data_IF_037649305122
#
_entry.id   IF_037649305122
#
_cell.length_a   1.000
_cell.length_b   1.000
_cell.length_c   1.000
_cell.angle_alpha   90.00
_cell.angle_beta   90.00
_cell.angle_gamma   90.00
#
_symmetry.space_group_name_H-M   'P 1'
#
loop_
_entity.id
_entity.type
_entity.pdbx_description
1 polymer ?
#
# COMPACT_ATOMS: atom_id res chain seq x y z
N UNK A 1 7.95 2.84 22.73
CA UNK A 1 6.69 3.13 23.20
C UNK A 1 6.61 2.10 24.60
N UNK A 2 5.96 2.54 25.38
CA UNK A 2 5.53 2.09 26.37
C UNK A 2 3.96 1.44 26.59
N UNK A 3 3.49 0.63 28.45
CA UNK A 3 2.71 0.17 28.67
C UNK A 3 1.18 1.34 28.69
N UNK A 4 2.11 2.81 28.97
CA UNK A 4 1.02 4.15 28.54
C UNK A 4 0.32 4.37 27.24
N UNK A 5 1.15 4.09 25.39
CA UNK A 5 -0.16 3.53 24.59
C UNK A 5 -1.29 2.65 24.79
N UNK A 6 -1.20 1.97 25.49
CA UNK A 6 -2.58 1.19 25.41
C UNK A 6 -3.55 1.48 26.70
N UNK A 7 -2.92 2.25 27.88
CA UNK A 7 -3.80 2.48 28.74
C UNK A 7 -4.18 4.19 28.92
N UNK A 8 -4.20 4.91 27.75
CA UNK A 8 -3.63 6.63 27.97
C UNK A 8 -4.51 7.20 29.40
N UNK A 9 -3.17 7.68 29.74
CA UNK A 9 -3.46 8.68 31.40
C UNK A 9 -5.04 8.79 31.16
N UNK A 10 -5.96 8.77 31.88
CA UNK A 10 -7.39 9.73 31.94
C UNK A 10 -8.10 9.42 30.87
N UNK A 11 -7.52 7.98 30.12
CA UNK A 11 -8.92 7.07 29.18
C UNK A 11 -9.45 6.45 29.73
N UNK A 12 -11.15 6.48 29.41
CA UNK A 12 -11.83 5.26 29.78
C UNK A 12 -11.10 4.03 29.22
N UNK A 13 -10.99 2.39 29.96
CA UNK A 13 -10.56 1.16 29.50
C UNK A 13 -12.08 0.34 29.26
N UNK A 14 -12.49 1.67 27.78
CA UNK A 14 -13.90 0.73 27.36
C UNK A 14 -13.70 0.23 25.53
N UNK A 15 -12.54 -0.47 25.59
CA UNK A 15 -12.05 -1.20 24.58
C UNK A 15 -13.16 -2.42 24.11
N UNK A 16 -14.05 -2.53 24.36
CA UNK A 16 -14.68 -3.89 24.54
C UNK A 16 -15.45 -4.18 22.71
N UNK A 17 -15.26 -3.42 22.22
CA UNK A 17 -15.09 -3.81 20.86
C UNK A 17 -13.85 -2.93 19.94
N UNK A 18 -13.18 -3.77 20.09
CA UNK A 18 -11.96 -3.57 19.41
C UNK A 18 -12.17 -4.37 18.02
N UNK A 19 -12.35 -3.21 16.73
CA UNK A 19 -12.23 -4.05 15.59
C UNK A 19 -10.83 -4.32 14.87
N UNK A 20 -9.92 -3.59 15.43
CA UNK A 20 -8.37 -3.72 14.74
C UNK A 20 -7.67 -3.80 16.09
N UNK A 21 -6.83 -4.94 15.69
CA UNK A 21 -5.71 -5.06 16.76
C UNK A 21 -4.31 -4.79 16.38
N UNK A 22 -3.24 -4.42 17.15
CA UNK A 22 -1.70 -4.62 16.31
C UNK A 22 -0.97 -6.03 16.64
N UNK A 23 -0.08 -6.51 15.92
CA UNK A 23 0.93 -7.81 16.91
C UNK A 23 2.29 -7.36 16.53
N UNK A 24 2.86 -7.50 17.11
CA UNK A 24 4.57 -7.47 16.55
C UNK A 24 5.83 -7.64 18.10
N UNK A 25 6.68 -8.17 17.61
CA UNK A 25 7.39 -8.61 18.39
C UNK A 25 7.63 -8.41 20.21
N UNK A 26 7.41 -7.15 20.23
CA UNK A 26 7.24 -6.03 21.59
C UNK A 26 6.42 -5.82 22.15
N UNK A 27 5.09 -6.52 22.06
CA UNK A 27 3.68 -6.34 21.86
C UNK A 27 3.36 -6.99 23.44
N UNK A 28 3.02 -6.18 24.78
CA UNK A 28 2.63 -6.29 25.89
C UNK A 28 2.34 -7.67 26.10
N UNK A 29 3.10 -8.70 27.05
CA UNK A 29 2.44 -9.75 26.88
C UNK A 29 0.96 -9.94 27.29
N UNK A 30 0.09 -9.10 28.66
CA UNK A 30 -0.73 -8.56 28.56
C UNK A 30 -1.92 -8.69 27.40
N UNK A 31 -1.60 -8.17 26.59
CA UNK A 31 -2.55 -7.58 25.33
C UNK A 31 -2.37 -8.37 24.55
N UNK A 32 -1.15 -9.37 24.15
CA UNK A 32 -1.04 -10.82 23.57
C UNK A 32 -2.09 -11.91 24.26
N UNK A 33 -2.32 -11.77 25.41
CA UNK A 33 -3.19 -12.75 25.85
C UNK A 33 -4.49 -12.27 25.84
N UNK A 34 -4.91 -11.09 25.70
CA UNK A 34 -6.01 -10.42 25.79
C UNK A 34 -6.62 -10.41 24.39
N UNK A 35 -5.60 -10.23 23.23
CA UNK A 35 -6.05 -10.69 21.80
C UNK A 35 -6.32 -11.67 21.73
N UNK A 36 -5.34 -12.86 22.32
CA UNK A 36 -5.84 -14.35 21.57
C UNK A 36 -6.81 -14.81 22.30
N UNK A 37 -6.87 -14.79 23.53
CA UNK A 37 -8.68 -14.82 24.21
C UNK A 37 -10.05 -14.23 23.42
N UNK A 38 -9.34 -12.73 23.02
CA UNK A 38 -10.66 -12.26 22.06
C UNK A 38 -10.82 -13.03 20.51
N UNK A 39 -9.42 -12.96 19.81
CA UNK A 39 -9.77 -14.13 18.76
C UNK A 39 -10.20 -15.52 18.97
N UNK A 40 -9.27 -16.65 19.62
CA UNK A 40 -10.62 -17.54 20.36
C UNK A 40 -11.44 -18.20 20.50
N UNK A 41 -12.52 -16.87 21.01
CA UNK A 41 -13.97 -16.40 21.60
C UNK A 41 -14.50 -16.91 20.34
N UNK A 42 -16.16 -17.54 20.62
CA UNK A 42 -17.08 -17.51 19.74
C UNK A 42 -17.62 -16.52 18.96
N UNK A 43 -17.65 -15.27 19.74
CA UNK A 43 -17.82 -13.89 19.59
C UNK A 43 -16.79 -12.83 19.48
N UNK A 44 -15.80 -13.02 18.56
CA UNK A 44 -14.79 -11.59 18.68
C UNK A 44 -15.01 -10.51 18.03
N UNK A 45 -14.90 -9.16 18.76
CA UNK A 45 -15.47 -8.59 18.00
C UNK A 45 -14.12 -7.56 17.21
N UNK A 46 -13.14 -7.98 16.86
CA UNK A 46 -11.69 -8.39 15.96
C UNK A 46 -11.59 -8.76 15.04
N UNK A 47 -11.93 -7.89 13.98
CA UNK A 47 -12.08 -8.19 12.95
C UNK A 47 -10.83 -8.41 11.46
N UNK A 48 -9.60 -7.05 12.00
CA UNK A 48 -8.48 -7.18 11.45
C UNK A 48 -7.48 -6.68 12.78
N UNK A 49 -6.08 -7.48 11.94
CA UNK A 49 -5.02 -7.48 12.72
C UNK A 49 -3.59 -7.20 11.79
N UNK A 50 -2.72 -5.96 12.29
CA UNK A 50 -1.70 -5.61 11.64
C UNK A 50 -0.41 -6.53 12.14
N UNK A 51 0.04 -7.29 11.94
CA UNK A 51 0.77 -8.22 12.28
C UNK A 51 2.39 -7.89 11.67
N UNK A 52 3.45 -8.14 12.12
CA UNK A 52 4.12 -8.86 11.52
C UNK A 52 4.92 -9.84 11.41
N UNK A 53 5.76 -10.51 10.84
CA UNK A 53 5.88 -11.96 10.76
C UNK A 53 6.03 -12.63 12.17
N UNK A 54 6.22 -11.73 12.85
CA UNK A 54 6.42 -12.41 14.42
C UNK A 54 4.91 -12.86 15.03
N UNK A 55 4.06 -12.30 14.47
CA UNK A 55 2.44 -13.23 15.15
C UNK A 55 2.36 -14.86 14.29
N UNK A 56 3.25 -15.18 13.32
CA UNK A 56 3.35 -16.47 13.06
C UNK A 56 3.45 -17.59 13.94
N UNK A 57 4.34 -17.17 14.90
CA UNK A 57 4.74 -18.70 15.68
C UNK A 57 3.61 -18.48 16.67
N UNK A 58 2.75 -19.56 16.38
CA UNK A 58 2.26 -20.11 18.03
C UNK A 58 0.30 -19.87 18.28
N UNK A 59 0.13 -19.21 16.83
CA UNK A 59 -1.55 -19.05 17.07
C UNK A 59 -2.23 -19.57 15.83
N UNK A 60 -2.98 -20.53 16.45
CA UNK A 60 -3.98 -21.15 15.28
C UNK A 60 -5.55 -20.85 15.43
N UNK A 61 -5.35 -19.78 14.48
CA UNK A 61 -7.14 -19.37 14.06
C UNK A 61 -7.35 -19.82 12.69
N UNK A 62 -8.09 -21.03 12.79
CA UNK A 62 -8.35 -21.70 11.74
C UNK A 62 -9.45 -21.10 11.01
N UNK A 63 -10.15 -19.81 11.33
CA UNK A 63 -11.48 -18.84 10.28
C UNK A 63 -10.50 -17.87 9.53
N UNK A 64 -9.40 -17.87 9.46
CA UNK A 64 -8.84 -16.46 9.20
C UNK A 64 -9.17 -16.40 7.61
N UNK A 65 -9.93 -15.45 6.72
CA UNK A 65 -10.78 -15.37 5.51
C UNK A 65 -9.68 -14.52 4.67
N UNK A 66 -8.98 -13.89 5.74
CA UNK A 66 -8.21 -13.22 4.23
C UNK A 66 -6.58 -12.71 4.95
N UNK A 67 -5.81 -13.14 3.79
CA UNK A 67 -4.58 -12.39 4.39
C UNK A 67 -3.97 -11.20 3.58
N UNK A 68 -3.85 -10.46 4.25
CA UNK A 68 -3.25 -8.99 3.40
C UNK A 68 -1.62 -9.14 3.38
N UNK A 69 -0.82 -9.07 2.19
CA UNK A 69 0.52 -8.30 2.36
C UNK A 69 0.79 -7.16 2.31
N UNK A 70 1.14 -6.22 2.83
CA UNK A 70 1.62 -4.49 2.64
C UNK A 70 3.22 -4.81 2.19
N UNK A 71 3.66 -4.56 1.21
CA UNK A 71 4.72 -5.14 0.62
C UNK A 71 4.59 -6.67 0.24
N UNK A 72 6.32 -6.81 -0.25
CA UNK A 72 5.90 -8.49 -0.63
C UNK A 72 7.00 -9.32 0.12
N UNK A 73 6.62 -10.55 0.67
CA UNK A 73 8.12 -11.16 1.87
C UNK A 73 8.94 -11.36 0.59
N UNK A 74 10.14 -11.63 1.81
CA UNK A 74 11.16 -11.66 0.26
C UNK A 74 11.66 -13.01 -0.18
N UNK A 75 10.82 -14.19 0.50
CA UNK A 75 11.10 -15.61 -0.29
C UNK A 75 9.38 -16.05 -0.32
N UNK A 76 9.75 -16.98 -1.10
CA UNK A 76 7.98 -18.12 -1.92
C UNK A 76 7.69 -18.66 -0.38
N UNK A 77 8.59 -19.12 0.15
CA UNK A 77 8.79 -19.89 1.64
C UNK A 77 7.46 -18.99 2.50
N UNK A 78 8.52 -17.73 3.12
CA UNK A 78 7.50 -16.63 3.88
C UNK A 78 6.25 -16.50 3.25
N UNK A 79 5.87 -16.19 1.34
CA UNK A 79 4.87 -16.03 1.33
C UNK A 79 3.81 -17.09 2.21
N UNK A 80 4.27 -18.11 1.35
CA UNK A 80 3.19 -19.96 1.99
C UNK A 80 3.51 -20.01 3.00
N UNK A 81 3.63 -19.79 3.86
CA UNK A 81 3.80 -20.03 5.39
C UNK A 81 3.27 -19.36 5.92
N UNK A 82 2.89 -17.60 5.62
CA UNK A 82 1.84 -16.73 6.04
C UNK A 82 1.12 -16.69 5.16
N UNK A 83 0.18 -17.16 4.15
CA UNK A 83 -0.56 -16.92 3.16
C UNK A 83 -1.52 -18.56 3.77
N UNK A 84 -0.61 -19.51 4.31
CA UNK A 84 -1.46 -20.83 4.60
C UNK A 84 -2.14 -20.86 5.60
N UNK A 85 -1.76 -19.58 6.34
CA UNK A 85 -3.04 -19.58 7.77
C UNK A 85 -4.27 -19.41 7.44
N UNK A 86 -4.71 -18.63 6.69
CA UNK A 86 -5.73 -18.50 5.83
C UNK A 86 -6.61 -20.06 5.31
N UNK A 87 -8.01 -19.89 6.17
CA UNK A 87 -9.08 -20.96 5.73
C UNK A 87 -8.77 -22.61 5.82
N UNK A 88 -8.12 -22.67 7.41
CA UNK A 88 -7.47 -23.85 7.77
C UNK A 88 -9.25 -24.63 8.25
N UNK A 89 -9.78 -24.30 8.18
CA UNK A 89 -11.40 -24.71 8.47
C UNK A 89 -11.94 -25.37 7.16
N UNK A 90 -11.13 -24.82 5.60
CA UNK A 90 -11.51 -25.18 4.88
C UNK A 90 -12.53 -24.73 3.88
N UNK A 91 -12.59 -23.60 4.47
CA UNK A 91 -13.61 -22.49 3.68
C UNK A 91 -13.29 -21.90 2.77
N UNK A 92 -13.17 -20.87 2.12
CA UNK A 92 -12.70 -20.13 1.31
C UNK A 92 -11.61 -19.10 1.84
N UNK A 93 -10.93 -18.58 1.27
CA UNK A 93 -9.99 -17.28 2.00
C UNK A 93 -9.69 -16.63 0.85
N UNK A 94 -8.55 -15.76 0.74
CA UNK A 94 -8.20 -14.74 0.07
C UNK A 94 -6.65 -14.33 0.62
N UNK A 95 -6.00 -14.41 -0.31
CA UNK A 95 -4.29 -13.57 -0.78
C UNK A 95 -4.41 -12.72 -1.16
N UNK A 96 -3.75 -11.91 -0.96
CA UNK A 96 -3.43 -10.46 -1.16
C UNK A 96 -2.37 -10.10 -0.70
N UNK A 97 -1.55 -9.28 -2.52
CA UNK A 97 -0.40 -9.05 -2.12
C UNK A 97 -0.12 -7.67 -2.63
N UNK A 98 -0.41 -6.20 -1.99
CA UNK A 98 -0.01 -5.27 -2.77
C UNK A 98 1.74 -4.98 -2.32
N UNK A 99 1.72 -4.64 -3.80
CA UNK A 99 3.03 -3.53 -4.35
C UNK A 99 3.22 -2.95 -4.72
N UNK A 100 4.29 -2.09 -4.88
CA UNK A 100 4.97 -0.87 -5.72
C UNK A 100 5.68 -1.54 -7.24
N UNK A 101 4.95 -1.43 -8.09
CA UNK A 101 5.39 -2.10 -9.57
C UNK A 101 6.94 -1.62 -10.31
N UNK A 102 6.89 0.30 -9.31
CA UNK A 102 8.11 0.56 -9.96
C UNK A 102 9.22 0.29 -8.77
N UNK A 103 9.51 -0.20 -7.81
CA UNK A 103 10.07 -0.54 -6.80
C UNK A 103 10.04 -2.07 -7.64
N UNK A 104 9.35 -3.09 -7.47
CA UNK A 104 9.61 -4.22 -8.32
C UNK A 104 10.21 -3.95 -9.36
N UNK A 105 10.15 -3.06 -10.39
CA UNK A 105 11.21 -3.01 -11.24
C UNK A 105 12.50 -2.39 -10.77
N UNK A 106 13.19 -2.12 -10.10
CA UNK A 106 14.14 -1.84 -9.60
C UNK A 106 15.06 -2.98 -8.37
N UNK A 107 13.99 -4.12 -8.29
CA UNK A 107 14.79 -5.50 -7.50
C UNK A 107 14.53 -4.59 -6.41
N UNK A 108 13.74 -5.08 -5.19
CA UNK A 108 13.57 -4.63 -4.41
C UNK A 108 14.82 -5.37 -3.10
N UNK A 109 15.64 -4.60 -2.62
CA UNK A 109 16.53 -5.30 -1.44
C UNK A 109 15.96 -6.20 -1.00
N UNK A 110 16.25 -7.49 -1.25
CA UNK A 110 16.77 -8.67 0.07
C UNK A 110 15.14 -9.78 -0.49
N UNK A 111 14.64 -9.61 -1.62
CA UNK A 111 13.22 -10.07 -2.43
C UNK A 111 14.15 -10.91 -3.45
N UNK A 112 13.61 -12.76 -3.09
CA UNK A 112 13.92 -13.55 -4.08
C UNK A 112 13.10 -13.09 -5.88
N UNK A 113 13.67 -13.23 -6.61
CA UNK A 113 13.45 -13.32 -8.54
C UNK A 113 12.37 -14.53 -8.54
N UNK A 114 11.68 -15.45 -7.71
CA UNK A 114 10.70 -16.53 -7.53
C UNK A 114 9.36 -15.62 -6.74
N UNK A 115 9.79 -14.90 -5.73
CA UNK A 115 8.55 -13.98 -5.47
C UNK A 115 8.59 -13.07 -6.31
N UNK A 116 9.35 -12.22 -6.85
CA UNK A 116 8.75 -10.93 -7.99
C UNK A 116 7.82 -11.86 -9.14
N UNK A 117 8.41 -12.92 -9.73
CA UNK A 117 7.50 -13.34 -10.86
C UNK A 117 6.50 -14.27 -10.05
N UNK A 118 6.16 -14.79 -9.01
CA UNK A 118 5.21 -15.10 -8.54
C UNK A 118 3.33 -13.85 -8.78
N UNK A 119 4.68 -12.54 -8.02
CA UNK A 119 3.38 -11.20 -8.58
C UNK A 119 3.17 -10.64 -9.89
N UNK A 120 4.36 -10.80 -10.33
CA UNK A 120 4.57 -10.15 -12.08
C UNK A 120 4.33 -10.75 -12.90
N UNK A 121 3.94 -12.46 -12.87
CA UNK A 121 3.55 -13.06 -14.24
C UNK A 121 1.52 -13.34 -13.86
N UNK A 122 1.22 -12.54 -14.57
CA UNK A 122 -0.34 -12.74 -15.19
C UNK A 122 -0.91 -13.98 -16.13
N UNK A 123 0.07 -14.32 -16.59
CA UNK A 123 -0.21 -15.26 -18.06
C UNK A 123 -0.27 -17.19 -17.33
N UNK A 124 -0.04 -16.94 -16.00
CA UNK A 124 0.05 -18.47 -15.47
C UNK A 124 -0.66 -18.63 -13.84
N UNK A 125 -1.37 -19.79 -13.85
CA UNK A 125 -2.06 -20.18 -11.97
C UNK A 125 -0.98 -19.52 -11.52
N UNK A 126 -1.11 -18.79 -10.00
CA UNK A 126 -0.19 -18.59 -9.04
C UNK A 126 -0.40 -19.71 -8.34
N UNK A 127 -0.91 -20.97 -8.11
CA UNK A 127 -1.43 -21.96 -7.54
C UNK A 127 0.17 -22.95 -8.33
N UNK A 128 -0.26 -22.94 -9.87
CA UNK A 128 1.04 -23.66 -9.92
C UNK A 128 2.96 -23.42 -9.92
N UNK A 129 2.51 -22.31 -10.12
CA UNK A 129 3.99 -21.32 -9.71
C UNK A 129 4.64 -21.28 -8.41
N UNK A 130 4.04 -21.22 -7.47
CA UNK A 130 3.67 -22.18 -6.29
C UNK A 130 4.08 -23.32 -5.42
N UNK A 131 3.86 -24.12 -5.87
CA UNK A 131 3.93 -25.61 -6.15
C UNK A 131 4.96 -26.02 -6.81
N UNK A 132 5.47 -25.60 -8.01
CA UNK A 132 6.71 -26.13 -9.12
C UNK A 132 7.76 -25.37 -8.09
N UNK A 133 7.65 -24.46 -7.23
CA UNK A 133 8.82 -24.13 -6.95
C UNK A 133 9.24 -25.29 -5.76
N UNK A 134 8.33 -25.51 -4.61
CA UNK A 134 8.79 -26.66 -3.95
C UNK A 134 8.37 -27.84 -4.50
N UNK A 135 8.57 -28.44 -5.86
CA UNK A 135 9.49 -29.30 -6.54
C UNK A 135 7.64 -30.08 -6.63
N UNK A 136 6.72 -29.60 -6.58
CA UNK A 136 5.26 -30.05 -6.62
C UNK A 136 4.70 -29.94 -8.36
N UNK A 137 3.73 -30.54 -8.08
CA UNK A 137 3.13 -30.57 -9.56
C UNK A 137 1.70 -30.15 -9.22
N UNK A 138 1.17 -28.96 -10.39
CA UNK A 138 -0.57 -28.74 -9.84
C UNK A 138 -1.35 -29.84 -10.71
N UNK A 139 -1.87 -30.48 -10.04
CA UNK A 139 -3.05 -31.17 -10.03
C UNK A 139 -4.62 -30.92 -9.79
N UNK A 140 -4.67 -29.34 -9.48
CA UNK A 140 -6.03 -28.67 -9.40
C UNK A 140 -6.78 -28.73 -10.35
N UNK A 141 -7.91 -28.93 -10.02
CA UNK A 141 -9.27 -28.68 -10.93
C UNK A 141 -9.81 -27.27 -10.31
N UNK A 142 -9.78 -26.13 -11.24
CA UNK A 142 -10.41 -25.20 -11.04
C UNK A 142 -11.77 -24.61 -11.30
N UNK A 143 -12.55 -24.67 -10.24
CA UNK A 143 -14.45 -24.49 -10.23
C UNK A 143 -14.86 -24.53 -9.26
N UNK A 144 -15.12 -22.95 -8.55
CA UNK A 144 -15.28 -22.05 -10.16
C UNK A 144 -13.60 -21.44 -10.51
N UNK A 145 -13.24 -21.36 -10.92
CA UNK A 145 -11.80 -20.60 -11.96
C UNK A 145 -11.83 -19.54 -10.90
N UNK A 146 -12.55 -17.97 -10.63
CA UNK A 146 -12.52 -17.00 -10.08
C UNK A 146 -11.91 -16.83 -8.73
N UNK A 147 -12.23 -18.15 -7.97
CA UNK A 147 -11.77 -18.48 -6.82
C UNK A 147 -10.29 -18.70 -6.53
N UNK A 148 -9.90 -19.27 -7.74
CA UNK A 148 -8.36 -19.65 -8.00
C UNK A 148 -7.41 -18.57 -7.87
N UNK A 149 -7.03 -17.67 -8.40
CA UNK A 149 -5.79 -16.77 -8.85
C UNK A 149 -7.06 -15.51 -9.43
N UNK A 150 -5.56 -14.47 -9.67
CA UNK A 150 -6.09 -13.00 -10.21
C UNK A 150 -5.97 -13.60 -11.94
N UNK A 151 -5.13 -14.36 -12.46
CA UNK A 151 -5.08 -15.07 -13.46
C UNK A 151 -6.28 -15.64 -14.07
N UNK A 152 -6.64 -16.66 -12.83
CA UNK A 152 -8.19 -17.58 -13.82
C UNK A 152 -8.99 -16.92 -13.21
N UNK A 153 -9.37 -15.69 -12.09
CA UNK A 153 -10.13 -14.78 -12.29
C UNK A 153 -10.15 -14.17 -13.53
N UNK A 154 -9.17 -13.43 -14.29
CA UNK A 154 -9.22 -13.01 -15.49
C UNK A 154 -9.43 -13.66 -17.14
N UNK A 155 -9.48 -14.83 -16.79
CA UNK A 155 -10.12 -15.77 -18.04
C UNK A 155 -10.89 -16.34 -17.50
N UNK A 156 -12.08 -16.01 -16.08
CA UNK A 156 -13.39 -16.85 -15.90
C UNK A 156 -14.58 -15.82 -16.59
N UNK A 157 -14.86 -16.85 -17.14
CA UNK A 157 -16.59 -16.66 -18.32
C UNK A 157 -18.08 -17.04 -17.63
N UNK A 158 -17.70 -17.44 -15.66
CA UNK A 158 -18.88 -17.64 -15.23
C UNK A 158 -19.74 -16.09 -15.18
N UNK A 159 -21.53 -16.52 -14.82
CA UNK A 159 -22.56 -15.54 -15.27
C UNK A 159 -21.70 -14.25 -13.83
N UNK A 160 -21.40 -15.45 -12.62
CA UNK A 160 -21.17 -13.81 -11.66
C UNK A 160 -20.00 -12.66 -12.17
N UNK A 161 -18.97 -13.40 -12.94
CA UNK A 161 -17.94 -12.46 -13.83
C UNK A 161 -18.42 -11.89 -14.55
N UNK A 162 -19.17 -12.11 -15.34
CA UNK A 162 -20.30 -11.23 -16.63
C UNK A 162 -20.62 -10.17 -16.35
N UNK A 163 -21.39 -10.39 -15.07
CA UNK A 163 -22.03 -9.12 -14.48
C UNK A 163 -21.39 -8.28 -13.77
N UNK A 164 -20.30 -8.78 -13.41
CA UNK A 164 -19.28 -7.46 -11.97
C UNK A 164 -18.27 -6.86 -13.49
N UNK A 165 -18.01 -7.50 -14.74
CA UNK A 165 -17.65 -6.39 -15.82
C UNK A 165 -18.33 -5.38 -16.14
N UNK A 166 -19.55 -5.11 -15.66
CA UNK A 166 -20.59 -4.07 -16.65
C UNK A 166 -20.92 -3.08 -15.32
N UNK A 167 -20.35 -3.32 -14.11
CA UNK A 167 -20.02 -1.85 -13.01
C UNK A 167 -18.71 -1.88 -13.07
N UNK A 168 -17.76 -1.97 -13.66
CA UNK A 168 -16.36 -1.42 -13.59
C UNK A 168 -16.43 -0.42 -14.04
N UNK A 169 -17.38 0.31 -14.94
CA UNK A 169 -17.55 1.77 -15.42
C UNK A 169 -17.76 2.48 -14.51
N UNK A 170 -17.11 2.61 -13.36
CA UNK A 170 -18.10 3.51 -12.21
C UNK A 170 -16.62 4.57 -13.07
N UNK A 171 -17.16 5.49 -13.76
CA UNK A 171 -16.54 7.19 -14.28
C UNK A 171 -15.73 7.12 -12.54
N UNK A 172 -14.71 7.66 -12.98
CA UNK A 172 -14.24 8.85 -12.02
C UNK A 172 -14.84 10.07 -12.59
N UNK A 173 -15.69 9.78 -11.35
CA UNK A 173 -16.55 11.32 -11.09
C UNK A 173 -15.16 12.38 -11.56
N UNK A 174 -15.71 13.25 -12.89
CA UNK A 174 -14.76 14.53 -12.93
C UNK A 174 -14.93 15.32 -11.62
N UNK A 175 -14.27 15.43 -11.04
CA UNK A 175 -14.03 15.96 -9.61
C UNK A 175 -14.46 17.61 -10.37
N UNK A 176 -15.56 18.56 -9.95
CA UNK A 176 -15.91 19.63 -10.55
C UNK A 176 -15.01 20.42 -10.09
N UNK A 177 -14.17 21.05 -11.03
CA UNK A 177 -13.40 22.42 -10.77
C UNK A 177 -14.27 23.02 -9.87
N UNK A 178 -13.54 23.36 -8.85
CA UNK A 178 -13.67 24.16 -7.55
C UNK A 178 -13.18 25.52 -8.36
N UNK A 179 -13.84 26.28 -8.85
CA UNK A 179 -13.59 27.75 -9.01
C UNK A 179 -12.37 28.36 -8.34
N UNK A 180 -10.95 28.51 -8.43
CA UNK A 180 -10.18 28.91 -8.09
C UNK A 180 -10.19 30.34 -8.15
N UNK A 181 -10.01 31.18 -6.97
CA UNK A 181 -9.84 32.60 -7.32
C UNK A 181 -8.80 33.09 -8.31
N UNK A 182 -8.59 33.61 -9.47
CA UNK A 182 -8.14 33.83 -10.33
C UNK A 182 -6.21 34.69 -9.80
N UNK A 183 -5.46 33.90 -9.82
CA UNK A 183 -4.35 34.18 -8.79
C UNK A 183 -3.58 34.19 -10.61
N UNK A 184 -2.80 35.67 -9.67
CA UNK A 184 -2.00 36.41 -10.84
C UNK A 184 -1.00 35.49 -10.76
N UNK A 185 -0.42 35.21 -12.10
CA UNK A 185 0.39 34.32 -12.33
C UNK A 185 1.76 35.18 -11.71
N UNK A 186 2.61 35.00 -10.68
CA UNK A 186 3.67 35.70 -9.81
C UNK A 186 5.27 35.72 -11.10
N UNK A 187 5.63 34.67 -11.59
CA UNK A 187 6.51 34.52 -12.60
C UNK A 187 5.95 33.45 -13.77
N UNK A 188 6.79 34.01 -14.64
CA UNK A 188 6.86 32.70 -15.94
C UNK A 188 8.10 31.86 -15.90
N UNK A 189 7.53 30.85 -16.43
CA UNK A 189 8.82 29.89 -16.63
C UNK A 189 8.92 29.43 -18.14
N UNK A 190 9.70 29.03 -18.72
CA UNK A 190 10.09 28.41 -19.72
C UNK A 190 9.27 27.36 -19.69
N UNK A 191 9.19 26.09 -20.93
CA UNK A 191 9.08 24.91 -20.84
C UNK A 191 10.05 23.82 -20.60
N UNK A 192 11.10 24.68 -20.96
CA UNK A 192 12.54 23.66 -20.55
C UNK A 192 12.27 23.62 -19.09
N UNK A 193 12.38 24.99 -18.32
CA UNK A 193 12.81 25.46 -17.01
C UNK A 193 11.82 23.78 -16.22
N UNK A 194 10.52 24.10 -16.89
CA UNK A 194 9.49 23.37 -16.02
C UNK A 194 9.65 22.06 -16.10
N UNK A 195 10.09 21.32 -17.46
CA UNK A 195 11.18 20.16 -17.29
C UNK A 195 12.05 19.72 -16.60
N UNK A 196 13.19 20.77 -16.08
CA UNK A 196 13.99 20.93 -14.76
C UNK A 196 13.32 20.66 -13.44
N UNK A 197 12.34 21.34 -13.40
CA UNK A 197 11.80 21.24 -12.44
C UNK A 197 11.18 20.14 -12.00
N UNK A 198 10.21 19.06 -12.98
CA UNK A 198 9.81 18.42 -13.06
C UNK A 198 11.28 17.08 -12.61
N UNK A 199 12.43 17.31 -13.45
CA UNK A 199 13.29 16.08 -13.16
C UNK A 199 13.93 16.02 -12.14
N UNK A 200 14.12 17.47 -10.99
CA UNK A 200 14.58 17.51 -9.72
C UNK A 200 13.23 17.13 -8.68
N UNK A 201 11.97 17.11 -9.00
CA UNK A 201 11.16 16.72 -8.03
C UNK A 201 10.94 15.50 -7.79
N UNK A 202 11.39 14.57 -8.93
CA UNK A 202 11.71 13.18 -9.15
C UNK A 202 12.70 12.59 -8.49
N UNK A 203 13.64 13.47 -8.54
CA UNK A 203 15.23 12.69 -7.80
C UNK A 203 15.10 13.25 -6.48
N UNK A 204 14.23 14.10 -5.85
CA UNK A 204 13.83 14.43 -4.61
C UNK A 204 12.93 13.16 -4.06
N UNK A 205 12.21 12.97 -5.01
CA UNK A 205 10.87 11.61 -4.70
C UNK A 205 12.01 10.00 -4.35
N UNK A 206 12.76 10.00 -5.62
CA UNK A 206 14.01 8.76 -5.43
C UNK A 206 14.30 8.75 -4.04
N UNK A 207 15.32 9.89 -3.63
CA UNK A 207 15.87 9.96 -2.65
C UNK A 207 14.82 9.75 -1.26
N UNK A 208 13.58 10.26 -1.09
CA UNK A 208 12.48 9.64 -0.07
C UNK A 208 12.13 8.31 0.28
N UNK A 209 13.05 7.45 -1.05
CA UNK A 209 12.10 5.84 -1.15
C UNK A 209 13.37 5.16 -0.62
N UNK A 210 15.00 5.39 -0.71
CA UNK A 210 15.95 5.01 -0.64
C UNK A 210 16.47 4.64 1.01
N UNK A 211 15.64 5.36 1.86
CA UNK A 211 16.13 5.17 3.17
C UNK A 211 14.78 4.52 3.88
N UNK A 212 13.69 3.94 3.76
CA UNK A 212 12.40 3.76 3.60
C UNK A 212 12.27 2.85 3.63
N UNK A 213 12.30 1.21 4.17
CA UNK A 213 11.87 0.09 4.36
C UNK A 213 10.53 0.14 4.93
N UNK A 214 9.53 0.66 4.37
CA UNK A 214 7.90 0.79 5.01
C UNK A 214 6.98 1.21 4.28
N UNK A 215 6.01 -0.10 3.54
CA UNK A 215 5.15 0.14 3.22
C UNK A 215 4.42 0.81 2.01
N UNK A 216 4.16 0.26 0.92
CA UNK A 216 3.60 1.20 -0.12
C UNK A 216 4.25 2.07 -0.81
N UNK A 217 3.88 2.64 -2.02
CA UNK A 217 4.89 3.61 -2.73
C UNK A 217 5.06 4.53 -1.97
N UNK A 218 6.56 5.36 -2.47
CA UNK A 218 6.85 6.95 -2.18
C UNK A 218 5.57 7.27 -1.82
N UNK A 219 4.62 7.81 -2.73
CA UNK A 219 3.49 8.58 -2.83
C UNK A 219 2.38 8.13 -1.76
N UNK A 220 2.43 6.80 -1.05
CA UNK A 220 1.55 6.65 0.22
C UNK A 220 2.20 6.74 1.63
N UNK A 221 4.03 6.22 1.28
CA UNK A 221 4.64 6.03 2.56
C UNK A 221 5.53 7.61 2.99
N UNK A 222 5.24 8.81 2.19
CA UNK A 222 5.35 10.20 2.13
C UNK A 222 4.88 10.96 2.11
N UNK A 223 3.91 10.64 1.72
CA UNK A 223 2.65 11.79 0.98
C UNK A 223 3.43 12.35 -0.33
N UNK A 224 4.71 12.19 -0.91
CA UNK A 224 5.08 12.78 -2.16
C UNK A 224 4.41 12.05 -2.98
N UNK A 225 3.64 12.46 -3.71
CA UNK A 225 3.06 11.26 -5.25
C UNK A 225 3.15 12.47 -6.23
N UNK A 226 2.89 11.40 -6.89
CA UNK A 226 3.66 11.86 -9.14
C UNK A 226 2.49 12.94 -9.12
N UNK A 227 1.55 12.85 -8.89
CA UNK A 227 0.55 13.98 -8.85
C UNK A 227 0.88 15.49 -8.15
N UNK A 228 1.31 15.16 -7.07
CA UNK A 228 1.81 16.21 -6.23
C UNK A 228 2.84 16.83 -7.09
N UNK A 229 4.08 15.90 -8.11
CA UNK A 229 4.62 16.54 -9.22
C UNK A 229 4.48 17.55 -10.12
N UNK A 230 3.19 16.41 -10.73
CA UNK A 230 2.43 17.08 -11.79
C UNK A 230 1.96 18.64 -11.75
N UNK A 231 1.23 18.57 -9.89
CA UNK A 231 0.26 19.92 -9.67
C UNK A 231 1.62 21.07 -9.02
N UNK A 232 2.20 20.63 -8.82
CA UNK A 232 3.78 21.63 -8.56
C UNK A 232 4.15 22.24 -10.00
N UNK A 233 4.65 21.11 -10.73
CA UNK A 233 4.78 21.62 -11.97
C UNK A 233 3.98 22.73 -12.72
N UNK A 234 2.66 22.26 -13.08
CA UNK A 234 1.39 23.04 -13.42
C UNK A 234 1.20 23.83 -12.69
N UNK A 235 1.29 24.46 -11.27
CA UNK A 235 1.06 25.65 -10.59
C UNK A 235 2.69 26.65 -10.10
N UNK A 236 3.78 26.06 -10.45
CA UNK A 236 4.24 26.64 -10.10
C UNK A 236 5.41 28.22 -10.32
N UNK A 237 4.05 29.33 -11.07
CA UNK A 237 4.07 29.96 -11.63
C UNK A 237 3.04 31.34 -10.71
N UNK A 238 2.26 30.50 -9.80
CA UNK A 238 1.56 30.86 -8.79
C UNK A 238 2.03 30.46 -7.25
N UNK A 239 3.40 30.28 -7.07
CA UNK A 239 3.86 29.40 -5.84
C UNK A 239 5.33 30.37 -5.62
N UNK A 240 4.51 31.56 -4.65
CA UNK A 240 5.59 32.47 -4.13
C UNK A 240 6.28 32.70 -2.82
N UNK A 241 5.61 31.65 -2.05
CA UNK A 241 5.73 31.06 -0.72
C UNK A 241 6.12 30.02 0.07
N UNK A 242 5.99 29.00 0.70
CA UNK A 242 5.86 28.30 1.37
C UNK A 242 4.65 27.71 1.62
N UNK A 243 3.58 28.78 2.31
CA UNK A 243 2.11 29.25 2.80
C UNK A 243 1.65 29.19 1.22
N UNK A 244 1.78 29.46 0.41
CA UNK A 244 0.79 29.10 -1.27
C UNK A 244 0.65 27.87 -1.43
N UNK A 245 2.78 27.24 -1.40
CA UNK A 245 2.18 25.32 -1.99
C UNK A 245 1.34 24.98 -0.49
N UNK A 246 1.44 24.70 0.98
CA UNK A 246 0.68 24.18 2.15
C UNK A 246 -1.14 24.75 1.55
N UNK A 247 -1.01 25.79 0.96
CA UNK A 247 -2.69 26.13 1.10
C UNK A 247 -3.04 25.74 -0.82
N UNK A 248 -2.26 25.62 -1.67
CA UNK A 248 -3.35 25.35 -3.13
C UNK A 248 -2.29 24.01 -3.48
N UNK A 249 -1.72 22.88 -3.29
CA UNK A 249 -0.80 21.71 -3.04
C UNK A 249 -1.61 20.66 -2.16
N UNK A 250 -2.02 19.68 -2.05
CA UNK A 250 -2.05 18.28 -1.44
C UNK A 250 -1.01 18.09 -0.78
N UNK A 251 0.01 18.76 -0.32
CA UNK A 251 1.24 19.02 0.30
C UNK A 251 0.95 17.87 1.80
N UNK A 252 1.35 16.66 2.38
CA UNK A 252 1.14 16.46 3.93
C UNK A 252 1.83 16.74 5.03
N UNK A 253 2.89 17.61 4.47
CA UNK A 253 3.68 17.93 5.61
C UNK A 253 4.73 19.20 4.87
N UNK A 254 5.28 19.96 6.22
CA UNK A 254 5.73 21.01 5.68
C UNK A 254 7.22 21.05 5.01
N UNK A 255 8.19 20.50 5.60
CA UNK A 255 9.45 19.93 4.55
C UNK A 255 9.28 19.79 3.51
N UNK A 256 8.22 18.92 2.75
CA UNK A 256 7.74 18.66 1.93
C UNK A 256 7.81 20.33 0.63
N UNK A 257 6.60 21.11 1.45
CA UNK A 257 6.50 22.19 0.98
C UNK A 257 7.74 22.87 0.68
N UNK A 258 8.46 23.10 2.03
CA UNK A 258 9.95 24.15 1.64
C UNK A 258 10.75 23.37 1.14
N UNK A 259 10.77 22.13 0.29
CA UNK A 259 11.52 21.24 -0.66
C UNK A 259 11.07 22.04 -2.23
N UNK A 260 9.70 21.81 -1.93
CA UNK A 260 9.06 22.16 -3.41
C UNK A 260 9.69 23.99 -3.89
N UNK A 261 9.00 24.48 -2.98
CA UNK A 261 9.72 25.98 -2.90
C UNK A 261 11.29 26.13 -3.17
N UNK A 262 12.33 25.55 -2.83
CA UNK A 262 13.21 25.99 -2.86
C UNK A 262 13.67 25.36 -4.36
N UNK A 263 12.91 24.39 -4.80
CA UNK A 263 13.71 23.85 -6.00
C UNK A 263 12.83 25.00 -7.18
N UNK A 264 11.67 25.33 -6.68
CA UNK A 264 11.60 26.57 -7.66
C UNK A 264 11.96 27.34 -7.61
N UNK A 265 12.32 27.98 -6.59
CA UNK A 265 13.66 29.46 -6.42
C UNK A 265 14.86 28.76 -7.90
N UNK A 266 15.07 27.49 -7.52
CA UNK A 266 16.33 27.56 -8.11
C UNK A 266 16.37 27.45 -9.69
N UNK A 267 15.28 26.81 -9.83
CA UNK A 267 14.65 27.02 -11.50
C UNK A 267 14.47 28.06 -12.01
N UNK A 268 13.57 29.10 -11.28
CA UNK A 268 13.66 30.17 -11.54
C UNK A 268 15.21 31.13 -11.60
N UNK A 269 15.94 31.12 -11.00
CA UNK A 269 17.23 31.51 -10.83
C UNK A 269 18.11 30.71 -12.04
N UNK A 270 17.77 29.74 -12.35
CA UNK A 270 18.76 29.59 -13.83
C UNK A 270 18.16 29.64 -14.92
N UNK A 271 16.63 30.37 -14.81
CA UNK A 271 15.87 30.26 -16.25
C UNK A 271 16.49 31.88 -17.21
N UNK A 272 16.98 32.72 -16.09
CA UNK A 272 17.05 34.33 -16.25
C UNK A 272 18.45 34.35 -16.58
#
# INVERSE_FOLDING_TARGET
>A
MGAQQYFPVGAEQKASNRLFAQYHAHYPSSEKENLIKALTSQVSPTRVIFATIAFGMGIDLPNIRKVVHVGLPNTMEEYFQEVGRAGRDGQYAEALTFYDSYNIRKHPHGVQNDMIQLVTCMDRCKREIVLNYFGHKSEHKHNPLHLCCDFHKSICTCTDCESSKTVADVKHDEVESSSHPTLKAVRELSNNAKNVLRERLFRYRESLGSSRSCVGSVSFSTGFSIDLINESVKHCEYMDSVEAIEQHLPVFCKEHAEVIFSLIEEVYADDI
#
